data_IF_084776588711
#
_entry.id   IF_084776588711
#
_cell.length_a   1.000
_cell.length_b   1.000
_cell.length_c   1.000
_cell.angle_alpha   90.00
_cell.angle_beta   90.00
_cell.angle_gamma   90.00
#
_symmetry.space_group_name_H-M   'P 1'
#
loop_
_entity.id
_entity.type
_entity.pdbx_description
1 polymer ?
#
# COMPACT_ATOMS: atom_id res chain seq x y z
N UNK A 1 -30.59 -32.30 -3.26
CA UNK A 1 -30.46 -31.39 -3.19
C UNK A 1 -29.59 -30.84 -3.29
N UNK A 2 -28.10 -31.53 -4.05
CA UNK A 2 -27.07 -31.10 -4.00
C UNK A 2 -26.77 -30.12 -4.92
N UNK A 3 -27.25 -30.83 -6.31
CA UNK A 3 -27.31 -30.08 -7.73
C UNK A 3 -27.42 -28.55 -8.14
N UNK A 4 -28.05 -28.21 -6.97
CA UNK A 4 -28.54 -26.11 -6.82
C UNK A 4 -27.86 -25.57 -6.29
N UNK A 5 -26.67 -26.08 -5.39
CA UNK A 5 -25.61 -24.99 -4.75
C UNK A 5 -24.62 -25.46 -6.21
N UNK A 6 -24.00 -26.09 -6.75
CA UNK A 6 -23.02 -26.59 -7.75
C UNK A 6 -23.16 -25.31 -8.62
N UNK A 7 -24.48 -25.63 -9.29
CA UNK A 7 -24.63 -24.20 -10.44
C UNK A 7 -24.12 -23.09 -9.82
N UNK A 8 -24.58 -22.79 -8.98
CA UNK A 8 -24.38 -21.01 -8.27
C UNK A 8 -23.16 -21.03 -7.97
N UNK A 9 -22.28 -22.21 -7.44
CA UNK A 9 -20.95 -21.77 -7.42
C UNK A 9 -20.06 -21.58 -8.90
N UNK A 10 -20.16 -22.18 -9.56
CA UNK A 10 -19.69 -22.34 -11.03
C UNK A 10 -19.66 -21.05 -11.92
N UNK A 11 -21.33 -20.81 -11.64
CA UNK A 11 -21.58 -19.43 -12.26
C UNK A 11 -21.05 -18.24 -11.33
N UNK A 12 -20.47 -17.99 -10.19
CA UNK A 12 -20.34 -17.09 -9.39
C UNK A 12 -18.28 -17.28 -9.81
N UNK A 13 -17.64 -18.31 -9.84
CA UNK A 13 -16.33 -18.24 -10.63
C UNK A 13 -16.27 -17.81 -11.95
N UNK A 14 -17.55 -17.91 -12.98
CA UNK A 14 -17.50 -17.10 -14.42
C UNK A 14 -17.40 -15.44 -14.49
N UNK A 15 -18.24 -14.99 -12.95
CA UNK A 15 -18.22 -13.84 -12.77
C UNK A 15 -17.48 -13.10 -12.12
N UNK A 16 -16.49 -14.11 -11.32
CA UNK A 16 -15.22 -13.24 -10.52
C UNK A 16 -14.32 -12.68 -11.64
N UNK A 17 -14.48 -13.05 -12.66
CA UNK A 17 -13.18 -12.60 -13.85
C UNK A 17 -13.92 -10.75 -14.62
N UNK A 18 -15.27 -10.40 -14.10
CA UNK A 18 -15.45 -8.92 -14.26
C UNK A 18 -15.69 -7.69 -13.43
N UNK A 19 -15.45 -8.17 -11.80
CA UNK A 19 -15.19 -7.30 -11.12
C UNK A 19 -13.61 -6.55 -11.76
N UNK A 20 -13.55 -5.66 -11.62
CA UNK A 20 -11.84 -4.82 -11.77
C UNK A 20 -11.27 -5.42 -10.69
N UNK A 21 -10.10 -6.46 -11.18
CA UNK A 21 -9.43 -7.58 -10.18
C UNK A 21 -8.81 -6.87 -8.97
N UNK A 22 -9.41 -7.45 -7.48
CA UNK A 22 -8.79 -6.85 -6.44
C UNK A 22 -7.07 -6.65 -6.48
N UNK A 23 -6.60 -5.27 -6.92
CA UNK A 23 -5.12 -5.72 -6.78
C UNK A 23 -4.51 -5.52 -4.91
N UNK A 24 -2.99 -5.39 -4.68
CA UNK A 24 -2.36 -5.44 -3.53
C UNK A 24 -2.89 -4.14 -2.99
N UNK A 25 -2.79 -3.63 -1.85
CA UNK A 25 -2.98 -2.43 -0.80
C UNK A 25 -1.95 -2.50 -0.06
N UNK A 26 -2.02 -1.93 0.99
CA UNK A 26 -1.26 -1.43 2.29
C UNK A 26 -1.92 -0.98 3.40
N UNK A 27 -1.14 -1.14 4.26
CA UNK A 27 -1.51 -0.69 5.56
C UNK A 27 -0.82 0.45 5.89
N UNK A 28 -1.68 1.52 6.60
CA UNK A 28 -0.88 3.13 7.04
C UNK A 28 -1.13 3.22 8.06
N UNK A 29 -0.37 4.01 8.56
CA UNK A 29 -0.22 4.76 9.99
C UNK A 29 0.26 5.76 10.17
N UNK A 30 -0.44 6.96 10.56
CA UNK A 30 0.73 8.62 10.95
C UNK A 30 0.21 9.18 11.87
N UNK A 31 0.37 10.03 12.24
CA UNK A 31 0.35 11.12 13.09
C UNK A 31 0.86 12.64 12.05
N UNK A 32 -0.18 13.61 12.66
CA UNK A 32 0.01 14.82 12.00
C UNK A 32 0.67 15.59 12.78
N UNK A 33 1.36 16.43 11.88
CA UNK A 33 2.28 17.74 12.33
C UNK A 33 1.71 18.90 13.93
N UNK A 34 1.79 19.14 14.53
CA UNK A 34 1.52 20.17 15.43
C UNK A 34 0.80 21.06 14.83
N UNK A 35 -0.55 21.37 14.94
CA UNK A 35 -1.16 22.87 14.43
C UNK A 35 -2.34 23.20 15.71
N UNK A 36 -2.58 24.29 15.80
CA UNK A 36 -4.06 25.09 16.58
C UNK A 36 -4.11 26.07 15.73
N UNK A 37 -5.68 26.55 16.31
CA UNK A 37 -6.64 28.01 15.31
C UNK A 37 -5.58 28.90 15.81
N UNK A 38 -5.46 29.45 14.58
CA UNK A 38 -4.78 30.71 14.34
C UNK A 38 -5.10 31.93 16.06
N UNK A 39 -3.75 31.88 16.37
CA UNK A 39 -3.56 32.95 17.49
C UNK A 39 -3.94 31.86 19.29
N UNK A 40 -4.15 30.61 19.07
CA UNK A 40 -4.71 29.72 20.08
C UNK A 40 -3.23 28.80 20.38
N UNK A 41 -2.30 29.24 20.26
CA UNK A 41 -0.81 28.28 20.55
C UNK A 41 -1.44 26.93 22.13
N UNK A 42 -2.05 27.34 22.89
CA UNK A 42 -2.53 27.15 24.06
C UNK A 42 -3.33 25.54 23.80
N UNK A 43 -3.61 25.37 22.75
CA UNK A 43 -4.56 24.81 22.22
C UNK A 43 -3.89 23.93 20.93
N UNK A 44 -2.21 23.72 21.04
CA UNK A 44 -1.45 22.95 19.90
C UNK A 44 -1.63 21.65 20.31
N UNK A 45 -2.48 21.11 19.09
CA UNK A 45 -2.15 19.36 19.62
C UNK A 45 -1.57 18.45 18.21
N UNK A 46 -1.74 17.37 18.18
CA UNK A 46 -1.85 16.61 16.73
C UNK A 46 -3.02 15.84 16.73
N UNK A 47 -3.16 14.87 16.05
CA UNK A 47 -4.04 13.72 15.52
C UNK A 47 -3.17 12.62 14.76
N UNK A 48 -3.25 11.32 15.22
CA UNK A 48 -3.21 9.95 14.75
C UNK A 48 -4.55 9.52 13.73
N UNK A 49 -3.84 8.63 12.77
CA UNK A 49 -4.18 7.90 11.73
C UNK A 49 -3.75 6.74 11.38
N UNK A 50 -4.74 5.30 11.19
CA UNK A 50 -4.30 4.00 10.40
C UNK A 50 -5.19 3.91 9.53
N UNK A 51 -5.12 3.10 8.54
CA UNK A 51 -5.82 2.11 7.51
C UNK A 51 -5.58 1.57 7.05
N UNK A 52 -5.72 0.78 5.80
CA UNK A 52 -5.68 0.32 4.70
C UNK A 52 -5.82 1.03 3.38
N UNK A 53 -4.83 0.82 2.12
CA UNK A 53 -5.21 1.75 1.17
C UNK A 53 -6.08 1.33 0.19
N UNK A 54 -6.96 1.85 -0.59
CA UNK A 54 -7.43 1.16 -1.91
C UNK A 54 -6.54 0.37 -2.67
N UNK A 55 -7.03 -0.64 -3.66
CA UNK A 55 -6.19 -0.96 -4.72
C UNK A 55 -5.75 -0.13 -5.58
N UNK A 56 -4.11 -0.56 -5.76
CA UNK A 56 -2.89 0.14 -6.55
C UNK A 56 -4.27 0.11 -7.98
N UNK A 57 -3.83 1.92 -8.49
CA UNK A 57 -4.01 2.39 -9.64
C UNK A 57 -2.48 2.61 -10.37
N UNK A 58 -2.96 2.03 -11.66
CA UNK A 58 -1.76 1.96 -12.69
C UNK A 58 -1.06 3.79 -12.99
N UNK A 59 0.15 3.74 -13.45
CA UNK A 59 1.01 4.95 -13.36
C UNK A 59 1.44 4.85 -15.17
N UNK A 60 2.11 5.23 -16.09
CA UNK A 60 3.27 4.99 -16.26
C UNK A 60 4.53 4.33 -16.66
N UNK A 61 4.78 4.71 -14.80
CA UNK A 61 5.92 3.76 -14.67
C UNK A 61 5.80 2.87 -13.26
N UNK A 62 5.02 2.98 -12.17
CA UNK A 62 4.45 2.46 -10.98
C UNK A 62 3.31 2.53 -10.90
N UNK A 63 2.22 2.61 -9.52
CA UNK A 63 1.11 2.70 -9.40
C UNK A 63 1.20 3.29 -7.64
N UNK A 64 0.06 4.02 -7.84
CA UNK A 64 -0.39 4.94 -6.55
C UNK A 64 -1.85 4.05 -5.98
N UNK A 65 -2.03 5.23 -4.71
CA UNK A 65 -3.07 4.42 -4.06
C UNK A 65 -4.07 5.08 -3.41
N UNK A 66 -5.57 5.13 -3.20
CA UNK A 66 -6.18 6.21 -2.84
C UNK A 66 -5.77 5.72 -1.03
N UNK A 67 -5.78 7.01 -0.40
CA UNK A 67 -5.83 7.17 1.07
C UNK A 67 -6.92 7.68 1.26
N UNK A 68 -8.15 7.38 1.68
CA UNK A 68 -9.51 8.03 2.57
C UNK A 68 -9.40 6.91 3.79
N UNK A 69 -9.07 8.10 4.83
CA UNK A 69 -9.30 7.84 6.54
C UNK A 69 -9.74 8.82 7.53
N UNK A 70 -10.31 9.06 8.02
CA UNK A 70 -10.21 10.02 9.33
C UNK A 70 -8.76 9.83 10.25
N UNK A 71 -9.11 10.62 11.04
CA UNK A 71 -7.94 11.02 12.34
C UNK A 71 -8.87 10.33 13.04
N UNK A 72 -8.06 10.44 14.74
CA UNK A 72 -8.32 10.08 15.75
C UNK A 72 -9.78 11.12 16.48
N UNK A 73 -9.93 11.11 17.42
CA UNK A 73 -11.06 12.10 18.07
C UNK A 73 -9.89 12.95 19.14
N UNK A 74 -9.63 13.81 19.18
CA UNK A 74 -8.53 14.94 19.75
C UNK A 74 -9.05 16.11 20.00
N UNK A 75 -9.07 16.99 21.25
CA UNK A 75 -10.19 18.07 21.63
C UNK A 75 -10.84 18.93 20.71
N UNK A 76 -11.74 17.42 21.09
CA UNK A 76 -13.86 18.13 20.47
C UNK A 76 -13.78 17.67 18.77
N UNK A 77 -12.35 17.29 18.25
CA UNK A 77 -12.77 17.53 16.96
C UNK A 77 -11.49 15.99 16.12
N UNK A 78 -12.28 16.00 14.50
CA UNK A 78 -11.04 14.86 14.56
C UNK A 78 -10.97 15.29 13.00
N UNK A 79 -10.04 15.31 12.04
CA UNK A 79 -10.24 15.90 10.42
C UNK A 79 -10.12 14.37 9.39
N UNK A 80 -10.20 14.46 8.15
CA UNK A 80 -10.27 13.48 7.32
C UNK A 80 -9.05 13.93 6.20
N UNK A 81 -8.85 12.92 5.76
CA UNK A 81 -7.21 12.82 4.62
C UNK A 81 -8.05 11.62 3.41
N UNK A 82 -8.09 12.72 2.56
CA UNK A 82 -8.48 11.99 0.96
C UNK A 82 -7.12 12.32 0.04
N UNK A 83 -6.34 11.04 -0.71
CA UNK A 83 -5.37 11.60 -1.41
C UNK A 83 -5.04 10.45 -1.94
N UNK A 84 -3.98 10.46 -2.88
CA UNK A 84 -3.09 9.53 -3.72
C UNK A 84 -1.91 9.43 -3.14
N UNK A 85 -1.33 8.75 -2.63
CA UNK A 85 -0.20 8.34 -2.39
C UNK A 85 0.80 8.16 -3.13
N UNK A 86 2.10 8.64 -3.10
CA UNK A 86 3.10 8.90 -3.95
C UNK A 86 3.36 7.41 -4.57
N UNK A 87 4.26 7.73 -5.96
CA UNK A 87 5.08 6.17 -6.80
C UNK A 87 5.20 4.94 -5.34
N UNK A 88 5.55 3.97 -5.72
CA UNK A 88 6.12 2.86 -5.39
C UNK A 88 7.25 3.17 -5.17
N UNK A 89 8.05 2.87 -4.20
CA UNK A 89 9.32 2.87 -3.24
C UNK A 89 10.39 1.72 -2.93
N UNK A 90 11.12 1.49 -3.67
CA UNK A 90 11.74 -0.08 -3.34
C UNK A 90 11.96 -0.50 -1.81
N UNK A 91 11.91 -1.17 -1.17
CA UNK A 91 12.44 -1.48 0.18
C UNK A 91 13.73 -2.56 -0.34
N UNK A 92 14.43 -2.81 0.16
CA UNK A 92 15.86 -3.52 0.21
C UNK A 92 16.27 -4.05 0.89
N UNK A 93 16.73 -5.49 1.19
CA UNK A 93 16.92 -6.54 1.91
C UNK A 93 18.33 -5.56 2.78
N UNK A 94 18.72 -5.59 4.41
CA UNK A 94 19.72 -5.03 4.84
C UNK A 94 21.35 -5.33 4.50
N UNK A 95 21.10 -6.60 4.23
CA UNK A 95 22.18 -7.99 3.81
C UNK A 95 22.29 -7.79 2.53
N UNK A 96 21.56 -7.69 1.61
CA UNK A 96 21.49 -7.63 0.07
C UNK A 96 20.91 -6.17 -0.31
N UNK A 97 22.04 -5.27 -0.88
CA UNK A 97 21.44 -4.27 -1.54
C UNK A 97 21.13 -4.42 -2.75
N UNK A 98 21.05 -5.49 -3.49
CA UNK A 98 20.77 -5.41 -4.28
C UNK A 98 19.09 -6.43 -4.18
N UNK A 99 18.96 -7.08 -3.21
CA UNK A 99 17.58 -7.59 -3.19
C UNK A 99 16.41 -6.50 -2.75
N UNK A 100 15.43 -6.93 -3.62
CA UNK A 100 14.01 -5.71 -3.20
C UNK A 100 13.45 -6.99 -2.72
N UNK A 101 12.92 -6.54 -1.15
CA UNK A 101 12.35 -7.39 0.14
C UNK A 101 10.64 -6.94 -0.15
N UNK A 102 9.89 -5.88 -1.11
CA UNK A 102 8.69 -4.99 -0.93
C UNK A 102 8.98 -4.05 -1.37
N UNK A 103 7.80 -2.79 -1.49
CA UNK A 103 7.76 -1.39 -1.60
C UNK A 103 6.71 -1.33 -0.80
N UNK A 104 7.28 0.44 -0.10
CA UNK A 104 5.93 1.17 0.06
C UNK A 104 6.23 2.18 -0.62
N UNK A 105 4.94 4.04 -0.26
CA UNK A 105 4.65 4.67 -0.79
C UNK A 105 4.92 5.76 0.48
N UNK A 106 5.33 6.60 0.06
CA UNK A 106 5.12 8.16 0.57
C UNK A 106 3.95 8.48 1.02
N UNK A 107 3.97 9.61 1.70
CA UNK A 107 2.42 10.31 2.54
C UNK A 107 2.84 11.47 2.26
N UNK A 108 2.34 12.95 1.99
CA UNK A 108 2.33 13.97 2.50
C UNK A 108 1.34 14.62 1.94
N UNK A 109 0.56 15.54 2.68
CA UNK A 109 -0.52 16.20 2.78
C UNK A 109 -0.92 17.21 3.92
N UNK A 110 -2.28 17.59 3.49
CA UNK A 110 -2.53 18.28 4.46
C UNK A 110 -4.25 17.65 4.79
N UNK A 111 -4.76 17.82 6.18
CA UNK A 111 -6.22 17.26 6.82
C UNK A 111 -6.79 18.07 6.39
N UNK A 112 -8.48 17.82 5.94
CA UNK A 112 -9.31 18.52 6.06
C UNK A 112 -9.62 19.41 6.93
N UNK A 113 -10.12 21.05 6.86
CA UNK A 113 -10.08 21.86 7.97
C UNK A 113 -11.44 21.63 8.54
N UNK A 114 -11.05 21.79 9.91
CA UNK A 114 -11.85 21.65 11.26
C UNK A 114 -11.58 22.29 12.11
N UNK A 115 -12.96 22.44 13.11
CA UNK A 115 -12.17 23.08 14.62
C UNK A 115 -11.20 24.66 14.16
N UNK A 116 -12.07 25.75 13.14
CA UNK A 116 -10.93 26.26 12.44
C UNK A 116 -9.15 26.17 12.07
N UNK A 117 -8.93 24.74 11.99
CA UNK A 117 -7.55 24.85 11.65
C UNK A 117 -7.68 23.86 10.70
N UNK A 118 -5.96 22.76 9.93
CA UNK A 118 -5.87 21.51 9.61
C UNK A 118 -4.69 21.73 9.78
N UNK A 119 -3.86 20.31 9.79
CA UNK A 119 -2.79 19.95 10.32
C UNK A 119 -2.30 19.29 8.70
N UNK A 120 -0.50 19.88 8.98
CA UNK A 120 0.21 19.11 7.79
C UNK A 120 0.84 17.43 8.07
N UNK A 121 1.10 16.60 7.42
CA UNK A 121 1.10 15.45 8.07
C UNK A 121 2.47 14.73 6.98
N UNK A 122 3.16 13.81 7.65
CA UNK A 122 4.36 13.09 6.53
C UNK A 122 4.01 11.49 7.16
N UNK A 123 3.41 10.69 6.47
CA UNK A 123 3.61 9.39 6.72
C UNK A 123 4.46 8.30 5.70
N UNK A 124 4.65 7.02 5.81
CA UNK A 124 4.54 5.95 4.88
C UNK A 124 3.79 4.75 4.82
N UNK A 125 3.52 3.99 3.58
CA UNK A 125 2.53 2.81 4.19
C UNK A 125 3.47 1.68 4.63
N UNK A 126 2.95 0.62 5.11
CA UNK A 126 3.96 -0.46 5.75
C UNK A 126 4.38 -1.27 4.54
N UNK A 127 4.87 -2.00 4.47
CA UNK A 127 5.80 -2.80 2.89
C UNK A 127 4.67 -3.97 2.69
N UNK A 128 4.91 -3.96 1.15
CA UNK A 128 3.97 -4.73 0.77
C UNK A 128 4.08 -6.33 1.21
N UNK A 129 3.37 -7.29 1.17
CA UNK A 129 3.28 -8.81 1.10
C UNK A 129 4.36 -9.02 2.16
N UNK A 130 4.39 -9.07 3.69
CA UNK A 130 5.42 -9.05 4.47
C UNK A 130 5.70 -10.49 5.08
N UNK A 131 5.25 -11.52 4.31
CA UNK A 131 5.30 -13.00 4.29
C UNK A 131 6.19 -13.31 2.97
N UNK A 132 6.11 -12.86 1.89
CA UNK A 132 6.58 -13.61 0.32
C UNK A 132 8.25 -13.89 0.65
N UNK A 133 8.27 -15.01 0.15
CA UNK A 133 9.39 -15.50 0.11
C UNK A 133 10.55 -14.60 -0.27
N UNK A 134 11.59 -14.14 0.48
CA UNK A 134 12.55 -13.25 -0.13
C UNK A 134 13.32 -14.20 -1.50
N UNK A 135 12.50 -13.81 -2.68
CA UNK A 135 12.72 -14.12 -3.91
C UNK A 135 14.37 -14.34 -4.26
N UNK A 136 15.13 -15.18 -3.79
CA UNK A 136 16.29 -16.01 -4.54
C UNK A 136 16.59 -15.60 -5.65
N UNK A 137 17.04 -14.94 -6.18
CA UNK A 137 17.60 -14.45 -7.58
C UNK A 137 17.39 -15.83 -8.44
N UNK A 138 16.91 -15.73 -9.60
CA UNK A 138 16.80 -16.56 -10.69
C UNK A 138 18.28 -16.56 -11.77
N UNK A 139 19.04 -16.39 -10.98
CA UNK A 139 20.53 -16.25 -11.84
C UNK A 139 21.01 -17.54 -12.05
N UNK A 140 20.40 -18.83 -11.05
CA UNK A 140 21.26 -20.15 -11.79
C UNK A 140 20.15 -20.89 -12.94
N UNK A 141 19.06 -20.44 -13.68
CA UNK A 141 18.83 -20.61 -14.74
C UNK A 141 19.58 -21.04 -15.84
N UNK A 142 20.68 -19.86 -16.21
CA UNK A 142 20.94 -19.39 -17.57
C UNK A 142 22.31 -20.87 -17.78
N UNK A 143 22.70 -21.27 -16.72
CA UNK A 143 24.12 -21.84 -16.73
C UNK A 143 23.70 -23.67 -17.11
N UNK A 144 22.69 -23.81 -17.37
CA UNK A 144 22.10 -24.86 -17.81
C UNK A 144 21.98 -25.65 -19.12
N UNK A 145 21.98 -24.74 -19.89
CA UNK A 145 21.48 -24.80 -21.31
C UNK A 145 22.94 -25.62 -22.26
N UNK A 146 24.18 -25.36 -21.67
CA UNK A 146 25.37 -26.12 -22.43
C UNK A 146 26.41 -27.03 -22.74
N UNK A 147 25.55 -27.99 -21.61
CA UNK A 147 25.94 -29.36 -21.34
C UNK A 147 25.22 -30.57 -21.91
N UNK A 148 24.73 -30.56 -23.08
CA UNK A 148 24.17 -31.83 -23.60
C UNK A 148 24.45 -31.96 -25.48
N UNK A 149 24.94 -31.22 -25.31
CA UNK A 149 26.06 -31.78 -27.22
C UNK A 149 27.13 -31.98 -27.43
N UNK A 150 27.92 -32.55 -26.31
CA UNK A 150 29.45 -33.33 -26.99
C UNK A 150 29.24 -34.80 -26.22
N UNK A 151 28.09 -35.96 -27.01
CA UNK A 151 28.93 -37.40 -27.10
C UNK A 151 27.93 -37.84 -28.47
N UNK A 152 28.34 -37.87 -29.48
CA UNK A 152 28.53 -38.70 -30.61
C UNK A 152 29.28 -38.10 -31.73
N UNK A 153 30.63 -38.09 -31.64
CA UNK A 153 31.64 -38.98 -32.59
C UNK A 153 32.75 -39.58 -32.15
#
# INVERSE_FOLDING_TARGET
>A
MSGFYDDILTGLEKDIDTIEGQTHVHEFLGSTLLAAPRGKKELLHNHRFAGVTGPAKETRTSHVHLVSVNTDFFVNHFHTIEMFTGPAIPVFDEKDKDKIIGHIHALTGETSRDFFHSHDFRAATLIEDPISEIREDDRDKKDRKDDKDIKDR
#
